data_IF_985180028205
#
_entry.id   IF_985180028205
#
_cell.length_a   1.000
_cell.length_b   1.000
_cell.length_c   1.000
_cell.angle_alpha   90.00
_cell.angle_beta   90.00
_cell.angle_gamma   90.00
#
_symmetry.space_group_name_H-M   'P 1'
#
loop_
_entity.id
_entity.type
_entity.pdbx_description
1 polymer ?
#
# COMPACT_ATOMS: atom_id res chain seq x y z
N UNK A 1 30.30 8.97 -9.24
CA UNK A 1 29.30 9.67 -8.04
C UNK A 1 28.32 9.54 -8.36
N UNK A 2 27.13 9.25 -7.93
CA UNK A 2 25.82 9.51 -8.47
C UNK A 2 25.86 11.27 -8.00
N UNK A 3 25.43 12.13 -8.56
CA UNK A 3 25.20 13.34 -8.38
C UNK A 3 23.87 13.85 -8.36
N UNK A 4 23.64 15.22 -7.08
CA UNK A 4 21.86 15.81 -7.50
C UNK A 4 21.53 15.94 -8.06
N UNK A 5 20.40 15.93 -8.30
CA UNK A 5 19.79 16.65 -9.79
C UNK A 5 19.18 17.89 -9.43
N UNK A 6 20.43 18.88 -10.00
CA UNK A 6 20.42 20.00 -10.01
C UNK A 6 19.54 20.95 -11.27
N UNK A 7 18.48 21.93 -11.51
CA UNK A 7 18.30 22.12 -12.68
C UNK A 7 17.83 23.66 -12.08
N UNK A 8 18.53 24.52 -12.94
CA UNK A 8 18.15 25.71 -13.19
C UNK A 8 16.64 26.20 -13.97
N UNK A 9 15.65 25.96 -13.01
CA UNK A 9 14.37 26.49 -13.14
C UNK A 9 13.84 27.80 -13.67
N UNK A 10 14.03 27.81 -14.88
CA UNK A 10 13.59 29.23 -15.69
C UNK A 10 12.03 29.61 -15.46
N UNK A 11 11.74 30.46 -14.89
CA UNK A 11 10.72 31.05 -14.84
C UNK A 11 9.70 31.27 -15.60
N UNK A 12 8.75 31.49 -15.76
CA UNK A 12 7.53 31.56 -16.75
C UNK A 12 6.74 32.93 -15.99
N UNK A 13 5.52 33.47 -17.06
CA UNK A 13 4.88 34.33 -17.10
C UNK A 13 3.82 33.64 -15.81
N UNK A 14 3.41 34.46 -14.65
CA UNK A 14 2.52 33.97 -13.82
C UNK A 14 1.40 33.65 -13.93
N UNK A 15 0.49 32.64 -13.35
CA UNK A 15 -0.43 32.11 -12.95
C UNK A 15 -1.68 32.83 -12.42
N UNK A 16 -2.92 33.19 -12.34
CA UNK A 16 -3.98 33.50 -11.64
C UNK A 16 -3.35 33.25 -9.82
N UNK A 17 -3.44 34.43 -9.06
CA UNK A 17 -3.21 34.40 -7.84
C UNK A 17 -4.10 33.42 -6.81
N UNK A 18 -5.08 33.10 -7.34
CA UNK A 18 -5.83 32.62 -6.68
C UNK A 18 -5.69 31.04 -6.70
N UNK A 19 -5.32 30.49 -8.48
CA UNK A 19 -5.02 29.28 -8.92
C UNK A 19 -3.71 29.00 -7.93
N UNK A 20 -2.71 29.63 -8.25
CA UNK A 20 -1.51 29.89 -7.58
C UNK A 20 -1.40 28.87 -6.58
N UNK A 21 -2.08 30.01 -5.39
CA UNK A 21 -2.26 29.60 -3.72
C UNK A 21 -2.58 28.23 -3.86
N UNK A 22 -3.51 27.91 -4.56
CA UNK A 22 -4.59 26.55 -4.49
C UNK A 22 -3.38 25.62 -5.21
N UNK A 23 -2.61 25.91 -6.24
CA UNK A 23 -1.94 24.95 -6.94
C UNK A 23 -0.81 24.45 -5.65
N UNK A 24 -0.15 25.62 -4.94
CA UNK A 24 1.32 25.37 -3.99
C UNK A 24 0.82 24.25 -2.94
N UNK A 25 -0.31 24.68 -2.31
CA UNK A 25 -1.19 23.94 -1.11
C UNK A 25 -1.73 22.30 -1.79
N UNK A 26 -1.69 22.03 -3.02
CA UNK A 26 -2.24 20.81 -3.33
C UNK A 26 -0.70 20.09 -3.94
N UNK A 27 -0.13 20.78 -4.58
CA UNK A 27 1.39 20.09 -5.01
C UNK A 27 2.17 19.64 -3.46
N UNK A 28 2.20 20.03 -2.16
CA UNK A 28 2.29 20.03 -1.10
C UNK A 28 1.47 18.62 -0.66
N UNK A 29 0.80 18.32 -1.41
CA UNK A 29 -0.59 16.85 -1.15
C UNK A 29 -1.34 17.37 0.14
N UNK A 30 -1.50 18.92 0.51
CA UNK A 30 -2.10 19.44 1.63
C UNK A 30 -3.82 18.98 1.13
N UNK A 31 -3.98 17.97 1.36
CA UNK A 31 -5.43 17.77 1.34
C UNK A 31 -6.16 16.65 2.43
N UNK A 32 -7.52 16.51 2.02
CA UNK A 32 -7.75 15.69 3.68
C UNK A 32 -8.14 14.08 2.90
N UNK A 33 -7.38 13.52 3.31
CA UNK A 33 -7.73 12.05 3.13
C UNK A 33 -9.23 11.60 2.77
N UNK A 34 -10.19 11.95 3.39
CA UNK A 34 -11.41 11.45 2.88
C UNK A 34 -11.52 12.38 1.28
N UNK A 35 -11.01 13.43 1.21
CA UNK A 35 -11.54 14.59 0.06
C UNK A 35 -10.87 13.49 -1.06
N UNK A 36 -9.35 12.94 -0.45
CA UNK A 36 -8.98 12.15 -1.55
C UNK A 36 -9.53 11.48 -2.39
N UNK A 37 -9.65 10.16 -1.30
CA UNK A 37 -10.47 9.16 -1.63
C UNK A 37 -11.98 9.29 -2.84
N UNK A 38 -12.64 10.83 -2.26
CA UNK A 38 -13.51 10.83 -2.99
C UNK A 38 -13.01 11.00 -4.59
N UNK A 39 -11.60 11.71 -4.65
CA UNK A 39 -11.27 12.43 -6.01
C UNK A 39 -10.77 10.87 -6.82
N UNK A 40 -10.38 10.10 -6.15
CA UNK A 40 -9.62 8.83 -6.26
C UNK A 40 -10.59 7.94 -7.15
N UNK A 41 -11.78 7.92 -6.61
CA UNK A 41 -13.06 7.64 -6.90
C UNK A 41 -14.00 7.64 -7.67
N UNK A 42 -13.61 9.09 -8.17
CA UNK A 42 -14.43 10.06 -9.33
C UNK A 42 -13.82 8.92 -10.92
N UNK A 43 -12.28 9.36 -10.75
CA UNK A 43 -11.49 9.25 -12.31
C UNK A 43 -11.60 7.30 -12.45
N UNK A 44 -12.53 7.24 -13.38
CA UNK A 44 -12.60 5.94 -13.26
C UNK A 44 -11.49 5.13 -15.15
N UNK A 45 -11.03 4.05 -14.83
CA UNK A 45 -10.55 4.31 -16.32
C UNK A 45 -11.26 3.82 -17.64
N UNK A 46 -11.13 4.79 -18.86
CA UNK A 46 -11.95 4.37 -20.11
C UNK A 46 -11.71 3.19 -20.45
N UNK A 47 -12.51 2.78 -21.15
CA UNK A 47 -12.81 1.55 -21.50
C UNK A 47 -11.74 1.07 -22.45
N UNK A 48 -10.97 2.33 -23.71
CA UNK A 48 -10.72 2.34 -24.45
C UNK A 48 -8.94 2.45 -24.08
N UNK A 49 -8.73 2.97 -22.97
CA UNK A 49 -7.47 3.10 -22.62
C UNK A 49 -6.78 1.85 -21.81
N UNK A 50 -6.86 0.87 -22.11
CA UNK A 50 -6.39 -0.39 -21.20
C UNK A 50 -4.67 -0.22 -20.77
N UNK A 51 -4.04 0.68 -21.08
CA UNK A 51 -2.60 0.86 -20.41
C UNK A 51 -2.41 1.91 -19.26
N UNK A 52 -3.87 2.78 -19.10
CA UNK A 52 -4.05 3.75 -17.93
C UNK A 52 -4.58 2.70 -17.12
N UNK A 53 -3.78 1.55 -16.31
CA UNK A 53 -3.57 1.13 -15.21
C UNK A 53 -2.74 0.34 -14.18
N UNK A 54 -3.09 0.35 -13.13
CA UNK A 54 -1.81 -0.26 -11.90
C UNK A 54 -1.14 -1.34 -12.22
N UNK A 55 -0.21 -1.17 -12.47
CA UNK A 55 1.10 -2.25 -12.46
C UNK A 55 0.89 -3.27 -11.95
N UNK A 56 1.19 -4.05 -11.64
CA UNK A 56 0.86 -5.66 -10.87
C UNK A 56 2.22 -6.28 -10.77
N UNK A 57 2.69 -6.48 -9.64
CA UNK A 57 3.64 -7.93 -10.26
C UNK A 57 2.85 -9.11 -10.28
N UNK A 58 3.43 -9.77 -11.04
CA UNK A 58 2.73 -11.55 -11.25
C UNK A 58 3.00 -12.00 -10.28
N UNK A 59 2.11 -12.63 -9.89
CA UNK A 59 1.24 -13.70 -8.67
C UNK A 59 2.80 -14.67 -8.57
N UNK A 60 3.17 -15.19 -9.24
CA UNK A 60 4.29 -16.17 -8.91
C UNK A 60 5.71 -15.88 -8.24
N UNK A 61 5.66 -14.31 -8.58
CA UNK A 61 6.98 -13.29 -8.19
C UNK A 61 6.50 -12.84 -6.80
N UNK A 62 5.12 -12.66 -6.77
CA UNK A 62 4.40 -12.32 -5.52
C UNK A 62 4.58 -13.14 -4.55
N UNK A 63 4.30 -14.57 -4.62
CA UNK A 63 4.15 -15.44 -3.90
C UNK A 63 5.52 -15.61 -3.15
N UNK A 64 6.94 -15.66 -4.42
CA UNK A 64 7.97 -15.65 -3.63
C UNK A 64 8.30 -14.60 -2.77
N UNK A 65 8.25 -12.97 -2.60
CA UNK A 65 8.62 -12.15 -2.05
C UNK A 65 8.91 -11.94 -0.86
N UNK A 66 10.17 -11.74 0.09
CA UNK A 66 9.48 -11.80 1.41
C UNK A 66 8.25 -10.59 2.10
N UNK A 67 7.79 -10.97 2.98
CA UNK A 67 6.55 -9.67 3.27
C UNK A 67 6.92 -8.56 3.51
N UNK A 68 8.63 -8.05 3.47
CA UNK A 68 8.96 -6.42 3.90
C UNK A 68 8.96 -6.21 2.42
N UNK A 69 9.12 -6.73 1.59
CA UNK A 69 9.30 -6.32 -0.06
C UNK A 69 8.15 -6.33 -0.49
N UNK A 70 6.93 -7.00 -0.30
CA UNK A 70 5.42 -6.49 -0.75
C UNK A 70 4.95 -5.24 0.34
N UNK A 71 5.51 -4.84 1.35
CA UNK A 71 4.80 -3.77 1.87
C UNK A 71 5.18 -2.42 1.56
N UNK A 72 6.73 -2.70 0.93
CA UNK A 72 7.12 -1.50 -0.09
C UNK A 72 6.94 -1.84 -1.14
N UNK A 73 6.52 -2.31 -1.68
CA UNK A 73 5.65 -2.67 -2.96
C UNK A 73 4.27 -1.78 -3.41
N UNK A 74 3.84 -2.78 -2.51
CA UNK A 74 2.14 -1.94 -1.92
C UNK A 74 2.54 -0.51 -1.46
N UNK A 75 3.42 0.32 -1.28
CA UNK A 75 3.05 1.58 -0.61
C UNK A 75 3.86 2.50 -2.19
N UNK A 76 4.94 1.75 -3.03
CA UNK A 76 4.90 2.58 -4.47
C UNK A 76 3.71 2.00 -5.10
N UNK A 77 2.61 1.30 -5.12
CA UNK A 77 1.29 1.10 -6.27
C UNK A 77 0.96 2.04 -5.90
N UNK A 78 0.49 2.38 -4.54
CA UNK A 78 0.01 3.30 -3.73
C UNK A 78 0.60 4.31 -4.05
N UNK A 79 1.66 5.08 -5.32
CA UNK A 79 1.81 6.00 -5.33
C UNK A 79 1.44 6.31 -6.77
N UNK A 80 2.01 4.94 -7.31
CA UNK A 80 1.81 4.58 -8.91
C UNK A 80 0.12 5.01 -9.46
N UNK A 81 -1.04 4.58 -8.03
CA UNK A 81 -2.52 4.83 -8.28
C UNK A 81 -2.80 6.23 -8.94
N UNK A 82 -2.13 7.16 -7.61
CA UNK A 82 -1.94 8.62 -7.91
C UNK A 82 -1.86 9.09 -9.48
N UNK A 83 -0.81 8.71 -9.70
CA UNK A 83 -0.26 9.10 -11.10
C UNK A 83 -1.51 8.66 -12.23
N UNK A 84 -1.68 7.12 -12.06
CA UNK A 84 -2.43 6.40 -13.21
C UNK A 84 -4.17 7.50 -13.25
N UNK A 85 -4.45 7.77 -12.09
CA UNK A 85 -6.08 8.39 -11.79
C UNK A 85 -5.73 9.98 -11.86
N UNK A 86 -4.62 10.54 -12.23
CA UNK A 86 -4.57 11.91 -12.78
C UNK A 86 -4.34 12.13 -14.03
N UNK A 87 -3.73 11.14 -14.43
CA UNK A 87 -3.44 10.88 -16.20
C UNK A 87 -5.15 10.47 -16.55
N UNK A 88 -6.11 9.74 -15.99
CA UNK A 88 -7.61 9.44 -16.55
C UNK A 88 -7.98 10.88 -16.14
N UNK A 89 -7.94 11.47 -15.62
CA UNK A 89 -8.79 12.92 -15.08
C UNK A 89 -8.12 13.90 -16.14
N UNK A 90 -6.76 13.99 -16.59
CA UNK A 90 -6.13 14.97 -17.83
C UNK A 90 -6.84 14.04 -19.00
N UNK A 91 -7.08 13.17 -19.14
CA UNK A 91 -7.53 12.04 -20.39
C UNK A 91 -8.60 12.87 -20.56
N UNK A 92 -10.19 12.25 -19.27
CA UNK A 92 -11.52 13.03 -19.71
C UNK A 92 -11.39 14.59 -19.94
N UNK A 93 -10.92 15.42 -18.99
CA UNK A 93 -10.53 16.66 -19.84
C UNK A 93 -10.16 17.30 -21.27
N UNK A 94 -9.24 16.24 -21.43
CA UNK A 94 -8.81 16.41 -22.86
C UNK A 94 -10.02 15.79 -23.79
N UNK A 95 -10.28 14.98 -23.41
CA UNK A 95 -11.74 14.17 -24.27
C UNK A 95 -12.79 15.43 -24.56
N UNK A 96 -13.11 16.04 -23.76
CA UNK A 96 -14.43 17.31 -23.69
C UNK A 96 -13.96 18.06 -24.30
N UNK A 97 -12.54 18.51 -24.37
CA UNK A 97 -11.92 19.81 -25.15
C UNK A 97 -11.62 19.45 -26.77
N UNK A 98 -11.77 18.18 -27.24
CA UNK A 98 -11.12 17.55 -28.44
C UNK A 98 -13.07 17.60 -28.98
N UNK A 99 -13.87 17.26 -28.16
CA UNK A 99 -15.29 16.87 -28.87
C UNK A 99 -15.92 18.79 -29.19
N UNK A 100 -15.44 19.28 -27.90
CA UNK A 100 -15.90 20.85 -28.59
C UNK A 100 -15.42 21.34 -29.88
N UNK A 101 -13.84 20.91 -29.66
CA UNK A 101 -13.25 21.57 -31.31
C UNK A 101 -13.66 20.95 -31.99
N UNK A 102 -14.12 19.66 -32.49
CA UNK A 102 -14.43 18.47 -33.70
C UNK A 102 -15.80 18.59 -33.57
N UNK A 103 -16.62 18.62 -33.31
CA UNK A 103 -18.14 18.23 -32.82
C UNK A 103 -18.88 19.88 -32.86
N UNK A 104 -18.21 21.01 -32.58
CA UNK A 104 -18.79 21.87 -31.70
C UNK A 104 -19.64 21.76 -30.68
N UNK A 105 -19.28 21.00 -29.79
CA UNK A 105 -20.13 20.54 -28.77
C UNK A 105 -20.13 21.72 -27.75
N UNK A 106 -20.83 22.17 -26.47
CA UNK A 106 -20.61 23.36 -25.55
C UNK A 106 -20.04 22.68 -24.22
N UNK A 107 -18.16 23.69 -23.99
CA UNK A 107 -17.38 22.88 -22.71
C UNK A 107 -18.55 23.55 -21.58
N UNK A 108 -18.33 22.45 -21.11
CA UNK A 108 -18.65 22.52 -19.56
C UNK A 108 -16.94 22.98 -18.75
N UNK A 109 -16.75 24.49 -18.94
CA UNK A 109 -15.83 25.28 -18.33
C UNK A 109 -14.93 24.95 -16.71
N UNK A 110 -16.25 24.77 -15.83
CA UNK A 110 -16.57 24.63 -14.33
C UNK A 110 -16.28 23.08 -14.54
N UNK A 111 -16.48 22.19 -14.77
CA UNK A 111 -16.35 20.94 -14.87
C UNK A 111 -14.92 20.48 -15.49
N UNK A 112 -14.37 21.17 -16.58
CA UNK A 112 -13.29 21.02 -16.92
C UNK A 112 -12.43 21.60 -15.87
N UNK A 113 -12.25 22.41 -15.34
CA UNK A 113 -11.35 23.03 -14.52
C UNK A 113 -11.42 22.44 -13.22
N UNK A 114 -12.57 21.97 -12.59
CA UNK A 114 -12.52 20.85 -11.41
C UNK A 114 -11.46 19.69 -11.90
N UNK A 115 -11.77 18.92 -13.06
CA UNK A 115 -11.11 17.76 -13.53
C UNK A 115 -9.65 17.98 -13.56
N UNK A 116 -8.71 19.25 -13.89
CA UNK A 116 -7.58 19.44 -13.88
C UNK A 116 -7.17 19.84 -12.94
N UNK A 117 -7.98 20.64 -11.45
CA UNK A 117 -8.11 20.93 -10.21
C UNK A 117 -7.24 19.95 -8.82
N UNK A 118 -8.58 18.61 -9.92
CA UNK A 118 -8.65 17.24 -9.29
C UNK A 118 -7.47 16.66 -9.80
N UNK A 119 -6.71 16.75 -10.67
CA UNK A 119 -5.77 16.08 -11.15
C UNK A 119 -3.96 16.44 -10.16
N UNK A 120 -3.96 17.82 -10.20
CA UNK A 120 -3.10 18.48 -10.10
C UNK A 120 -3.16 17.68 -7.95
N UNK A 121 -4.14 18.05 -7.32
CA UNK A 121 -4.36 17.73 -6.21
C UNK A 121 -4.04 16.49 -5.91
N UNK A 122 -4.34 15.06 -6.98
CA UNK A 122 -4.00 13.87 -6.79
C UNK A 122 -2.59 13.39 -7.15
N UNK A 123 -1.96 14.36 -7.88
CA UNK A 123 -0.43 14.18 -8.41
C UNK A 123 0.15 14.76 -7.44
N UNK A 124 0.24 15.92 -6.74
CA UNK A 124 0.32 15.98 -5.22
C UNK A 124 0.31 15.40 -4.05
N UNK A 125 -0.87 14.62 -3.66
CA UNK A 125 -1.02 13.93 -3.03
C UNK A 125 0.39 12.21 -3.33
N UNK A 126 0.73 12.22 -4.52
CA UNK A 126 1.33 11.29 -4.95
C UNK A 126 2.99 11.53 -4.92
N UNK A 127 3.13 12.81 -5.28
CA UNK A 127 4.52 13.04 -4.87
C UNK A 127 4.80 13.42 -3.12
N UNK A 128 3.72 13.50 -2.45
CA UNK A 128 3.93 14.18 -1.04
C UNK A 128 4.06 12.25 -0.57
N UNK A 129 3.53 11.16 -0.71
CA UNK A 129 3.83 9.72 -0.96
C UNK A 129 5.21 9.35 -0.95
N UNK A 130 5.32 9.54 -2.45
CA UNK A 130 6.76 9.78 -3.26
C UNK A 130 8.21 10.12 -2.45
N UNK A 131 8.39 11.40 -1.72
CA UNK A 131 9.22 11.98 -0.76
C UNK A 131 9.18 10.82 0.22
N UNK A 132 7.96 10.65 1.22
CA UNK A 132 7.81 9.44 2.10
C UNK A 132 8.90 7.95 1.24
N UNK A 133 8.32 7.68 0.45
CA UNK A 133 8.78 6.76 -0.40
C UNK A 133 10.98 6.54 -0.33
N UNK A 134 11.20 8.15 -0.68
CA UNK A 134 12.66 8.40 -0.47
C UNK A 134 13.24 8.37 0.82
N UNK A 135 12.72 8.72 1.53
CA UNK A 135 12.60 8.93 3.48
C UNK A 135 12.84 7.34 3.25
N UNK A 136 11.91 6.51 3.50
CA UNK A 136 11.75 5.15 3.97
C UNK A 136 13.10 4.32 3.11
N UNK A 137 13.31 4.33 2.09
CA UNK A 137 14.87 4.04 1.50
C UNK A 137 15.84 4.55 1.92
N UNK A 138 15.96 6.31 2.91
CA UNK A 138 17.17 6.63 3.11
C UNK A 138 17.23 5.76 4.82
N UNK A 139 16.21 5.45 5.75
CA UNK A 139 16.53 5.43 6.55
C UNK A 139 16.84 4.71 7.18
N UNK A 140 17.16 2.95 6.65
CA UNK A 140 18.79 2.64 7.00
C UNK A 140 19.86 2.79 7.09
N UNK A 141 20.66 3.84 6.23
CA UNK A 141 21.70 4.68 6.16
C UNK A 141 22.00 5.70 7.49
N UNK A 142 20.34 5.62 8.27
CA UNK A 142 20.58 7.36 9.01
C UNK A 142 20.93 6.27 10.47
N UNK A 143 21.21 6.66 11.19
CA UNK A 143 21.54 6.17 13.12
C UNK A 143 19.88 5.82 13.22
N UNK A 144 19.95 4.82 14.05
CA UNK A 144 18.59 4.25 14.27
C UNK A 144 17.89 5.52 15.17
N UNK A 145 18.94 6.65 16.16
CA UNK A 145 18.46 7.50 16.69
C UNK A 145 17.66 8.55 16.13
N UNK A 146 17.77 8.76 15.31
CA UNK A 146 17.03 9.63 14.00
C UNK A 146 15.97 9.04 13.22
N UNK A 147 15.52 7.79 13.16
CA UNK A 147 14.86 7.10 12.86
C UNK A 147 13.53 8.37 12.13
N UNK A 148 13.01 8.86 13.41
CA UNK A 148 11.86 9.63 13.19
C UNK A 148 11.77 10.43 12.46
N UNK A 149 13.05 11.49 11.54
CA UNK A 149 13.36 11.88 10.77
C UNK A 149 12.48 12.00 9.53
N UNK A 150 12.42 10.17 9.15
CA UNK A 150 11.70 9.79 8.12
C UNK A 150 10.19 9.05 8.00
N UNK A 151 9.34 10.01 9.40
CA UNK A 151 8.48 10.06 9.73
C UNK A 151 7.34 11.03 8.74
N UNK A 152 6.61 10.94 8.84
CA UNK A 152 5.27 11.74 8.18
C UNK A 152 4.74 13.02 8.46
N UNK A 153 5.06 13.09 9.92
CA UNK A 153 4.96 14.52 10.45
C UNK A 153 5.99 15.51 10.59
N UNK A 154 6.96 14.91 9.75
CA UNK A 154 8.64 16.54 9.85
C UNK A 154 8.38 16.76 7.86
N UNK A 155 7.89 17.59 7.91
CA UNK A 155 7.40 18.99 6.52
C UNK A 155 8.63 18.12 5.14
N UNK A 156 7.79 17.63 4.80
CA UNK A 156 8.50 17.99 2.90
C UNK A 156 8.73 19.27 2.30
N UNK A 157 9.77 19.90 2.31
CA UNK A 157 10.10 21.57 1.82
C UNK A 157 10.48 21.28 0.60
N UNK A 158 11.29 22.36 -0.01
CA UNK A 158 12.39 21.93 -0.71
C UNK A 158 13.32 21.02 -0.33
N UNK A 159 13.46 20.82 0.87
CA UNK A 159 14.31 19.40 1.30
C UNK A 159 13.48 18.63 1.88
N UNK A 160 14.30 17.18 1.46
CA UNK A 160 13.72 16.18 1.87
C UNK A 160 13.61 15.48 2.90
N UNK A 161 13.74 16.59 4.41
CA UNK A 161 13.92 16.38 5.35
C UNK A 161 13.58 17.69 6.52
N UNK A 162 13.46 18.84 5.61
CA UNK A 162 12.47 20.01 5.71
C UNK A 162 13.61 20.84 5.94
N UNK A 163 13.39 22.09 6.20
CA UNK A 163 14.93 23.48 6.43
C UNK A 163 15.19 23.08 7.93
N UNK A 164 14.64 23.51 8.81
CA UNK A 164 15.08 22.98 9.67
C UNK A 164 15.59 22.17 10.87
N UNK A 165 16.65 21.14 9.96
CA UNK A 165 17.11 19.47 10.07
C UNK A 165 17.78 19.76 11.79
N UNK A 166 18.77 20.91 12.00
CA UNK A 166 19.58 21.00 13.24
C UNK A 166 18.45 21.03 14.58
N UNK A 167 17.20 21.72 14.33
CA UNK A 167 15.87 21.85 15.57
C UNK A 167 15.61 21.02 15.48
N UNK A 168 15.14 19.68 14.35
CA UNK A 168 14.38 18.95 14.52
C UNK A 168 15.25 17.12 14.93
N UNK A 169 16.53 17.21 14.85
CA UNK A 169 17.57 16.61 15.23
C UNK A 169 17.77 17.11 17.03
N UNK A 170 18.13 18.13 17.16
CA UNK A 170 18.02 18.82 18.65
C UNK A 170 16.63 18.21 19.61
N UNK A 171 15.61 18.40 19.04
CA UNK A 171 14.38 17.71 19.25
C UNK A 171 13.77 16.51 19.41
N UNK A 172 14.25 15.47 18.67
CA UNK A 172 14.89 14.32 18.69
C UNK A 172 15.27 13.86 19.94
N UNK A 173 16.57 14.25 19.89
CA UNK A 173 17.08 14.05 21.10
C UNK A 173 16.93 14.63 22.56
N UNK A 174 15.99 15.27 22.92
CA UNK A 174 15.49 15.99 23.88
C UNK A 174 14.48 14.94 24.05
N UNK A 175 13.59 14.39 22.89
CA UNK A 175 12.17 13.68 22.98
C UNK A 175 12.81 12.68 23.93
N UNK A 176 13.95 11.79 23.23
CA UNK A 176 14.59 10.42 23.51
C UNK A 176 14.97 10.77 24.94
N UNK A 177 15.67 11.37 25.25
CA UNK A 177 16.24 11.84 27.05
C UNK A 177 15.08 11.69 27.95
N UNK A 178 13.95 12.49 27.70
CA UNK A 178 12.47 12.75 28.34
C UNK A 178 12.17 11.09 28.33
N UNK A 179 12.26 10.59 27.09
CA UNK A 179 11.31 9.12 26.94
C UNK A 179 12.12 8.00 27.90
N UNK A 180 13.11 8.15 27.95
CA UNK A 180 14.41 6.86 28.56
C UNK A 180 14.02 7.83 30.35
N UNK A 181 13.80 8.94 30.68
CA UNK A 181 13.30 9.17 31.99
C UNK A 181 12.19 9.12 32.58
N UNK A 182 11.34 8.94 31.70
CA UNK A 182 9.51 8.68 31.77
C UNK A 182 9.66 7.23 32.03
N UNK A 183 10.28 6.23 31.08
CA UNK A 183 10.19 4.77 31.33
C UNK A 183 10.85 4.06 31.88
N UNK A 184 10.59 3.09 32.87
CA UNK A 184 11.59 2.41 33.55
C UNK A 184 11.82 1.45 32.58
N UNK A 185 12.74 1.65 32.47
CA UNK A 185 13.51 -0.04 31.27
C UNK A 185 13.45 -1.06 32.85
N UNK A 186 11.89 -2.14 32.43
CA UNK A 186 11.68 -3.37 32.85
C UNK A 186 12.90 -4.22 32.77
N UNK A 187 14.28 -4.26 33.48
CA UNK A 187 15.46 -5.30 32.51
C UNK A 187 14.12 -6.60 32.34
N UNK A 188 13.57 -7.22 32.54
CA UNK A 188 12.80 -8.36 32.76
C UNK A 188 12.43 -9.24 30.96
N UNK A 189 12.53 -8.03 30.19
CA UNK A 189 11.84 -8.53 28.98
C UNK A 189 13.09 -8.43 27.58
N UNK A 190 14.39 -9.03 28.68
CA UNK A 190 15.73 -8.81 27.31
C UNK A 190 16.21 -10.58 27.87
N UNK A 191 14.63 -11.21 27.82
CA UNK A 191 15.70 -12.70 27.80
C UNK A 191 14.16 -13.31 27.51
N UNK A 192 14.19 -14.13 25.60
CA UNK A 192 14.41 -14.66 25.21
C UNK A 192 14.63 -14.43 23.95
N UNK A 193 16.02 -15.38 23.43
CA UNK A 193 16.70 -15.70 22.10
C UNK A 193 18.50 -16.18 22.63
N UNK A 194 18.00 -16.76 23.82
CA UNK A 194 20.02 -17.93 23.65
C UNK A 194 19.18 -19.10 23.03
N UNK A 195 19.54 -19.40 22.60
CA UNK A 195 19.03 -20.82 22.41
C UNK A 195 20.66 -21.18 22.07
N UNK A 196 21.66 -21.41 22.73
CA UNK A 196 23.23 -21.77 22.84
C UNK A 196 23.06 -22.99 23.35
N UNK A 197 22.53 -23.97 22.48
CA UNK A 197 22.36 -25.47 22.63
C UNK A 197 23.70 -25.86 22.81
N UNK A 198 24.23 -26.12 23.67
CA UNK A 198 25.46 -27.04 24.05
C UNK A 198 26.40 -27.29 25.21
N UNK A 199 25.35 -27.95 26.50
CA UNK A 199 25.82 -28.15 27.60
C UNK A 199 26.58 -29.68 27.53
N UNK A 200 27.34 -29.98 27.35
CA UNK A 200 27.67 -31.36 27.21
C UNK A 200 27.90 -31.80 28.77
N UNK A 201 27.23 -32.04 30.10
CA UNK A 201 27.25 -32.63 30.94
C UNK A 201 27.48 -33.59 30.73
N UNK A 202 28.75 -33.91 30.80
CA UNK A 202 29.48 -35.79 31.62
C UNK A 202 30.66 -35.11 32.01
N UNK A 203 30.72 -34.62 32.98
CA UNK A 203 32.29 -35.01 34.18
C UNK A 203 31.98 -35.49 35.04
N UNK A 204 31.99 -36.79 35.33
CA UNK A 204 32.15 -37.32 36.76
C UNK A 204 33.32 -38.32 35.89
N UNK A 205 34.74 -38.76 36.51
CA UNK A 205 35.53 -38.87 36.59
C UNK A 205 36.94 -39.04 38.03
N UNK A 206 36.14 -39.82 38.95
CA UNK A 206 36.71 -40.07 39.77
C UNK A 206 36.98 -41.63 40.21
N UNK A 207 38.50 -42.12 40.96
CA UNK A 207 39.00 -43.39 40.85
C UNK A 207 38.29 -44.14 41.90
N UNK A 208 38.76 -45.33 41.31
CA UNK A 208 39.27 -47.05 42.26
C UNK A 208 37.79 -47.63 43.11
N UNK A 209 37.78 -48.84 42.59
CA UNK A 209 38.25 -50.60 42.52
C UNK A 209 37.60 -51.55 42.25
N UNK A 210 38.54 -52.40 41.99
CA UNK A 210 38.50 -53.70 42.64
C UNK A 210 37.24 -54.83 41.80
N UNK A 211 37.28 -55.73 40.62
CA UNK A 211 36.56 -57.37 41.19
C UNK A 211 36.48 -57.75 40.04
N UNK A 212 37.43 -58.75 39.59
CA UNK A 212 36.90 -60.07 38.53
C UNK A 212 36.40 -60.02 37.56
N UNK A 213 37.51 -60.62 36.49
CA UNK A 213 36.92 -61.11 35.49
C UNK A 213 36.69 -62.18 34.53
N UNK A 214 35.65 -62.46 33.55
CA UNK A 214 35.34 -63.43 32.48
C UNK A 214 35.58 -63.25 31.63
N UNK A 215 36.43 -63.69 30.77
CA UNK A 215 36.75 -64.07 29.46
C UNK A 215 35.70 -65.76 29.17
N UNK A 216 34.76 -65.14 28.10
CA UNK A 216 34.02 -66.59 27.39
C UNK A 216 34.15 -66.32 25.70
N UNK A 217 35.18 -67.33 24.87
CA UNK A 217 34.79 -67.52 23.46
C UNK A 217 33.32 -67.79 23.35
N UNK A 218 33.49 -67.68 21.86
CA UNK A 218 32.62 -68.28 21.11
C UNK A 218 31.71 -67.89 19.66
N UNK A 219 31.99 -67.05 18.45
CA UNK A 219 32.24 -68.25 17.37
C UNK A 219 31.18 -68.26 16.63
N UNK A 220 31.09 -68.57 14.87
CA UNK A 220 30.42 -68.46 14.03
C UNK A 220 29.86 -67.72 13.25
N UNK A 221 30.58 -66.98 12.07
CA UNK A 221 30.71 -67.70 10.77
C UNK A 221 29.52 -66.87 10.13
N UNK A 222 30.04 -66.17 8.54
CA UNK A 222 29.87 -65.95 7.44
C UNK A 222 28.53 -65.88 7.15
N UNK A 223 28.72 -64.36 6.09
CA UNK A 223 28.56 -63.95 4.58
C UNK A 223 27.66 -65.17 3.83
N UNK A 224 27.31 -64.54 2.22
CA UNK A 224 26.72 -63.19 2.13
C UNK A 224 25.45 -63.78 1.03
N UNK A 225 24.97 -63.02 0.21
CA UNK A 225 24.63 -62.35 -1.30
C UNK A 225 23.59 -63.31 -1.96
N UNK A 226 22.76 -62.73 -2.15
CA UNK A 226 22.09 -62.23 -3.97
C UNK A 226 20.35 -61.69 -3.65
N UNK A 227 19.99 -60.58 -4.96
CA UNK A 227 19.16 -59.73 -4.76
C UNK A 227 18.48 -60.18 -5.91
N UNK A 228 16.79 -60.47 -6.01
CA UNK A 228 16.45 -60.50 -7.43
C UNK A 228 14.58 -59.54 -7.14
N UNK A 229 14.50 -58.61 -7.96
CA UNK A 229 14.17 -58.22 -9.15
C UNK A 229 13.00 -57.50 -9.59
N UNK A 230 12.90 -56.72 -10.60
CA UNK A 230 12.07 -56.04 -11.68
C UNK A 230 10.82 -56.19 -11.43
N UNK A 231 9.65 -54.88 -11.51
CA UNK A 231 8.52 -54.72 -11.68
C UNK A 231 7.98 -53.47 -11.85
N UNK A 232 8.04 -52.71 -12.70
CA UNK A 232 7.29 -51.47 -12.98
C UNK A 232 5.43 -51.94 -13.94
N UNK A 233 4.67 -51.44 -13.29
CA UNK A 233 3.45 -51.16 -14.12
C UNK A 233 2.77 -49.73 -13.30
N UNK A 234 2.00 -49.15 -14.45
CA UNK A 234 1.80 -47.89 -14.33
C UNK A 234 0.03 -47.87 -13.97
N UNK A 235 -0.62 -46.57 -13.55
CA UNK A 235 -1.75 -46.28 -13.88
C UNK A 235 -3.07 -47.05 -13.38
N UNK A 236 -3.97 -46.88 -12.60
CA UNK A 236 -5.20 -45.92 -13.21
C UNK A 236 -6.46 -45.23 -12.02
N UNK A 237 -7.07 -44.17 -12.33
CA UNK A 237 -8.14 -43.21 -12.36
C UNK A 237 -9.51 -44.29 -12.19
N UNK A 238 -10.27 -44.09 -11.32
CA UNK A 238 -11.95 -44.42 -11.99
C UNK A 238 -12.51 -43.29 -10.90
N UNK A 239 -13.73 -42.58 -11.89
CA UNK A 239 -14.37 -41.93 -11.49
C UNK A 239 -15.71 -42.39 -11.14
N UNK A 240 -16.20 -41.51 -10.64
CA UNK A 240 -18.70 -42.23 -10.78
C UNK A 240 -19.09 -42.86 -9.85
N UNK A 241 -20.07 -41.91 -9.27
CA UNK A 241 -21.12 -41.33 -9.66
C UNK A 241 -22.53 -41.93 -9.06
N UNK A 242 -22.89 -41.18 -8.24
CA UNK A 242 -24.43 -40.80 -8.07
C UNK A 242 -24.79 -41.24 -6.94
N UNK A 243 -26.25 -40.72 -6.58
CA UNK A 243 -27.02 -39.83 -6.65
C UNK A 243 -28.88 -39.56 -5.78
N UNK A 244 -29.08 -38.80 -5.45
CA UNK A 244 -30.39 -38.26 -5.31
C UNK A 244 -30.50 -38.42 -3.06
N UNK A 245 -31.63 -37.70 -2.30
CA UNK A 245 -32.68 -36.65 -2.84
C UNK A 245 -32.79 -35.50 -1.51
N UNK A 246 -33.36 -34.20 -1.88
CA UNK A 246 -34.18 -33.77 -1.02
C UNK A 246 -35.03 -33.82 0.37
N UNK A 247 -34.79 -32.26 1.13
CA UNK A 247 -36.20 -31.93 1.57
C UNK A 247 -35.70 -31.59 2.81
N UNK A 248 -35.72 -29.66 3.66
CA UNK A 248 -36.37 -28.87 2.71
C UNK A 248 -37.28 -27.87 3.90
N UNK A 249 -37.01 -26.47 3.61
CA UNK A 249 -37.52 -25.31 4.44
C UNK A 249 -37.39 -25.07 5.75
N UNK A 250 -37.26 -23.59 5.98
CA UNK A 250 -37.93 -22.59 5.58
C UNK A 250 -36.89 -21.35 6.57
N UNK A 251 -37.19 -20.14 6.36
CA UNK A 251 -37.90 -19.35 5.36
C UNK A 251 -37.76 -17.63 6.30
N UNK A 252 -37.46 -16.52 5.98
CA UNK A 252 -38.41 -15.51 6.12
C UNK A 252 -37.57 -14.02 5.62
N UNK A 253 -38.84 -13.40 4.68
CA UNK A 253 -38.42 -12.38 3.89
C UNK A 253 -39.15 -11.48 4.02
N UNK A 254 -39.37 -10.11 3.99
CA UNK A 254 -39.84 -8.78 3.28
C UNK A 254 -38.98 -7.46 3.46
N UNK A 255 -38.71 -7.04 2.54
CA UNK A 255 -40.25 -6.58 1.38
C UNK A 255 -39.84 -5.06 0.78
N UNK A 256 -40.14 -4.73 -0.77
CA UNK A 256 -40.18 -4.02 -1.64
C UNK A 256 -41.38 -2.52 -1.61
N UNK A 257 -40.67 -1.44 -1.66
CA UNK A 257 -41.47 -0.32 -2.14
C UNK A 257 -41.34 0.45 -3.28
N UNK A 258 -41.28 0.68 -4.42
CA UNK A 258 -41.80 1.33 -5.46
C UNK A 258 -42.87 2.10 -4.93
N UNK A 259 -42.69 3.59 -4.93
CA UNK A 259 -44.44 4.83 -5.21
C UNK A 259 -43.89 5.80 -5.45
N UNK A 260 -44.05 6.05 -6.27
CA UNK A 260 -44.91 7.97 -7.16
C UNK A 260 -45.46 7.48 -8.06
N UNK A 261 -46.90 7.78 -8.56
CA UNK A 261 -46.42 9.40 -8.33
C UNK A 261 -47.83 9.92 -7.79
N UNK A 262 -47.90 11.23 -7.41
CA UNK A 262 -49.20 12.10 -7.42
C UNK A 262 -49.28 13.53 -8.02
N UNK A 263 -50.03 13.83 -9.04
CA UNK A 263 -49.80 15.02 -9.18
C UNK A 263 -51.11 15.50 -8.60
N UNK A 264 -51.37 17.04 -8.17
CA UNK A 264 -52.35 17.45 -7.65
C UNK A 264 -52.40 18.93 -8.40
N UNK A 265 -53.35 19.23 -9.63
CA UNK A 265 -53.74 19.91 -10.36
C UNK A 265 -54.19 21.34 -9.36
N UNK A 266 -54.03 22.09 -9.31
CA UNK A 266 -54.76 23.81 -9.07
C UNK A 266 -54.06 24.52 -10.06
N UNK A 267 -54.51 25.17 -11.42
CA UNK A 267 -55.69 26.17 -11.50
C UNK A 267 -55.14 27.29 -10.26
N UNK A 268 -54.37 28.40 -10.64
CA UNK A 268 -55.01 29.37 -11.70
C UNK A 268 -55.41 30.73 -11.80
N UNK A 269 -54.44 31.82 -11.70
CA UNK A 269 -55.04 33.01 -12.07
C UNK A 269 -53.82 34.23 -12.78
N UNK A 270 -54.18 34.38 -14.04
CA UNK A 270 -53.27 35.86 -14.70
C UNK A 270 -54.21 36.88 -14.11
N UNK A 271 -53.43 37.88 -13.69
CA UNK A 271 -53.62 38.97 -13.76
C UNK A 271 -52.15 40.12 -14.12
N UNK A 272 -52.42 40.17 -15.38
CA UNK A 272 -51.28 41.65 -16.08
C UNK A 272 -51.90 42.88 -14.99
N UNK A 273 -50.93 44.07 -15.37
CA UNK A 273 -51.23 45.28 -15.04
C UNK A 273 -50.33 45.96 -13.96
N UNK A 274 -49.48 46.13 -13.89
CA UNK A 274 -49.27 48.01 -14.82
C UNK A 274 -47.68 48.28 -14.70
N UNK A 275 -47.00 49.33 -15.68
CA UNK A 275 -46.70 50.11 -16.12
C UNK A 275 -46.61 51.35 -14.98
N UNK A 276 -45.81 51.82 -14.39
CA UNK A 276 -45.76 53.62 -13.88
C UNK A 276 -44.63 54.27 -13.77
N UNK A 277 -43.86 54.94 -14.42
CA UNK A 277 -42.43 55.88 -13.62
C UNK A 277 -41.24 55.29 -13.36
#
# INVERSE_FOLDING_TARGET
MAALIEGDEKESSALNDQLAKTVNALAQGKIKPEKLEEKLGKYNKPSNCGNLCLTRVNPEIWSILKPTTRARDVKFQKVQSSFVRASIAIAMATDQMLKARNNNETIDTAQLIRMLVDAIAILGSGNAQLNLRRRDSIRPDLNQKYAALCSSQVPCTSLLFGDDLVQSCKTIVETNKISSQMFVNDPKRRNTRQFSGRGSSHRAGDFRSRGFPKQHYGSHQRAPYYPRGRGYYRRAQSQGQGYYRSGGSSGHGSGNYHQTPSQSTSTGASTAKKTVT
#
